data_IF_431586000204
#
_entry.id   IF_431586000204
#
_cell.length_a   1.000
_cell.length_b   1.000
_cell.length_c   1.000
_cell.angle_alpha   90.00
_cell.angle_beta   90.00
_cell.angle_gamma   90.00
#
_symmetry.space_group_name_H-M   'P 1'
#
loop_
_entity.id
_entity.type
_entity.pdbx_description
1 polymer ?
#
# COMPACT_ATOMS: atom_id res chain seq x y z
N UNK A 1 -14.35 5.28 -16.18
CA UNK A 1 -13.93 3.63 -15.24
C UNK A 1 -15.40 4.15 -13.81
N UNK A 2 -15.98 2.78 -12.70
CA UNK A 2 -16.44 3.25 -11.74
C UNK A 2 -15.18 3.14 -10.38
N UNK A 3 -15.61 3.69 -9.60
CA UNK A 3 -15.03 3.46 -8.38
C UNK A 3 -14.49 2.15 -7.83
N UNK A 4 -15.77 1.31 -7.90
CA UNK A 4 -14.92 -0.22 -7.95
C UNK A 4 -14.15 -0.97 -8.73
N UNK A 5 -14.04 -0.49 -10.17
CA UNK A 5 -13.16 -1.32 -10.74
C UNK A 5 -11.44 -0.29 -10.85
N UNK A 6 -11.79 0.78 -10.83
CA UNK A 6 -10.61 1.82 -10.09
C UNK A 6 -9.70 1.56 -8.77
N UNK A 7 -10.97 0.37 -8.31
CA UNK A 7 -9.93 0.03 -6.77
C UNK A 7 -9.79 -1.59 -7.24
N UNK A 8 -10.79 -2.03 -7.60
CA UNK A 8 -9.83 -3.32 -8.19
C UNK A 8 -8.54 -3.49 -9.13
N UNK A 9 -8.62 -2.65 -10.01
CA UNK A 9 -6.93 -2.27 -10.89
C UNK A 9 -5.90 -2.32 -9.48
N UNK A 10 -6.25 -0.82 -8.82
CA UNK A 10 -5.52 -0.79 -8.17
C UNK A 10 -4.87 -1.86 -6.99
N UNK A 11 -5.78 -2.54 -6.51
CA UNK A 11 -5.20 -3.94 -5.73
C UNK A 11 -4.99 -5.06 -6.55
N UNK A 12 -4.94 -5.06 -7.78
CA UNK A 12 -4.24 -6.40 -8.67
C UNK A 12 -2.94 -5.30 -8.96
N UNK A 13 -2.48 -4.37 -8.69
CA UNK A 13 -1.27 -3.84 -9.05
C UNK A 13 -0.12 -4.74 -8.47
N UNK A 14 0.74 -5.33 -9.20
CA UNK A 14 1.97 -6.23 -8.79
C UNK A 14 2.81 -4.93 -8.01
N UNK A 15 3.43 -3.74 -9.30
CA UNK A 15 3.84 -3.05 -8.63
C UNK A 15 3.97 -2.51 -7.03
N UNK A 16 2.44 -2.29 -6.80
CA UNK A 16 2.01 -1.98 -5.31
C UNK A 16 2.34 -2.77 -4.37
N UNK A 17 2.41 -3.91 -4.69
CA UNK A 17 1.88 -4.80 -4.19
C UNK A 17 3.58 -4.93 -3.45
N UNK A 18 4.94 -4.62 -4.52
CA UNK A 18 6.11 -4.91 -3.91
C UNK A 18 6.72 -3.59 -3.06
N UNK A 19 5.79 -2.78 -3.61
CA UNK A 19 6.20 -1.87 -2.55
C UNK A 19 5.65 -1.48 -1.29
N UNK A 20 4.90 -2.29 -1.11
CA UNK A 20 4.30 -2.09 0.21
C UNK A 20 4.58 -3.66 1.17
N UNK A 21 5.10 -4.32 0.83
CA UNK A 21 6.09 -5.34 0.80
C UNK A 21 7.60 -4.68 1.45
N UNK A 22 7.93 -4.15 0.74
CA UNK A 22 9.21 -3.49 0.76
C UNK A 22 9.00 -2.27 2.09
N UNK A 23 8.07 -1.85 2.24
CA UNK A 23 7.64 -0.80 3.26
C UNK A 23 7.75 -1.88 4.43
N UNK A 24 6.85 -2.37 4.40
CA UNK A 24 6.71 -3.89 5.68
C UNK A 24 8.04 -4.20 6.41
N UNK A 25 8.57 -4.36 5.49
CA UNK A 25 10.33 -4.82 5.91
C UNK A 25 10.48 -3.79 6.47
N UNK A 26 10.74 -2.67 5.77
CA UNK A 26 11.63 -1.68 6.43
C UNK A 26 11.49 -1.12 7.21
N UNK A 27 9.80 -0.89 7.51
CA UNK A 27 8.99 -1.02 9.05
C UNK A 27 9.72 -2.23 10.60
N UNK A 28 9.73 -3.54 9.73
CA UNK A 28 10.14 -4.45 10.45
C UNK A 28 11.42 -4.36 11.12
N UNK A 29 12.92 -3.43 10.42
CA UNK A 29 14.02 -3.45 10.46
C UNK A 29 13.68 -2.36 11.25
N UNK A 30 13.59 -1.18 10.86
CA UNK A 30 13.30 0.14 11.98
C UNK A 30 12.56 0.37 13.33
N UNK A 31 11.35 -0.68 13.39
CA UNK A 31 10.44 -0.47 14.41
C UNK A 31 11.00 -0.14 15.52
N UNK A 32 12.09 -0.29 16.17
CA UNK A 32 12.68 -0.15 17.36
C UNK A 32 12.88 1.69 18.01
N UNK A 33 13.27 1.94 16.19
CA UNK A 33 13.65 3.76 16.46
C UNK A 33 12.40 4.49 16.04
N UNK A 34 11.30 3.94 14.90
CA UNK A 34 9.97 4.91 14.32
C UNK A 34 9.14 3.94 15.03
N UNK A 35 9.06 3.00 15.42
CA UNK A 35 7.64 2.58 15.63
C UNK A 35 7.33 2.17 14.24
N UNK A 36 5.78 1.38 14.55
CA UNK A 36 5.02 0.88 13.43
C UNK A 36 4.48 2.04 12.78
N UNK A 37 3.55 2.06 12.93
CA UNK A 37 2.22 2.84 12.40
C UNK A 37 3.10 3.95 11.78
N UNK A 38 3.85 5.18 12.16
CA UNK A 38 4.31 6.45 11.50
C UNK A 38 4.86 6.08 10.00
N UNK A 39 6.02 4.72 10.19
CA UNK A 39 6.58 4.62 8.48
C UNK A 39 5.55 4.33 7.46
N UNK A 40 4.89 3.07 8.48
CA UNK A 40 3.37 2.41 7.48
C UNK A 40 2.65 3.55 6.94
N UNK A 41 1.86 4.51 7.98
CA UNK A 41 1.06 5.83 7.49
C UNK A 41 1.55 6.56 6.46
N UNK A 42 2.68 6.90 6.33
CA UNK A 42 3.27 8.09 5.73
C UNK A 42 4.24 6.83 4.12
N UNK A 43 4.57 6.10 4.09
CA UNK A 43 4.60 4.90 2.94
C UNK A 43 3.53 5.01 2.42
N UNK A 44 2.77 4.57 2.54
CA UNK A 44 1.58 4.05 2.22
C UNK A 44 0.62 5.56 1.47
N UNK A 45 0.66 6.43 1.81
CA UNK A 45 0.63 8.20 1.65
C UNK A 45 1.62 8.20 -0.02
N UNK A 46 2.84 8.07 0.61
CA UNK A 46 3.98 7.97 -0.36
C UNK A 46 3.53 7.19 -1.81
N UNK A 47 3.36 5.71 -1.26
CA UNK A 47 3.02 4.92 -2.53
C UNK A 47 1.44 5.09 -3.43
N UNK A 48 0.88 5.91 -2.55
CA UNK A 48 -0.88 6.18 -3.56
C UNK A 48 -0.54 7.49 -4.37
N UNK A 49 0.05 8.34 -3.56
CA UNK A 49 0.71 9.37 -4.87
C UNK A 49 1.36 8.96 -5.83
N UNK A 50 2.77 8.42 -5.56
CA UNK A 50 3.64 7.78 -6.35
C UNK A 50 3.54 7.33 -7.46
N UNK A 51 2.37 6.30 -7.82
CA UNK A 51 2.15 5.51 -8.65
C UNK A 51 1.14 6.22 -9.65
N UNK A 52 0.18 7.61 -9.29
CA UNK A 52 -0.52 7.71 -10.43
C UNK A 52 0.18 8.98 -10.88
N UNK A 53 1.50 9.49 -10.60
CA UNK A 53 2.17 10.72 -10.98
C UNK A 53 3.37 10.36 -11.63
N UNK A 54 3.75 8.54 -11.50
CA UNK A 54 4.52 7.82 -12.36
C UNK A 54 4.05 7.32 -13.34
N UNK A 55 2.83 7.38 -13.74
CA UNK A 55 2.21 6.06 -14.83
C UNK A 55 2.16 6.89 -15.54
N UNK A 56 3.13 5.95 -17.11
CA UNK A 56 3.08 6.75 -18.43
C UNK A 56 2.09 6.82 -19.10
N UNK A 57 1.21 5.85 -19.09
CA UNK A 57 -0.30 6.24 -19.46
C UNK A 57 -0.84 6.82 -18.99
N UNK A 58 -1.30 8.45 -19.79
CA UNK A 58 -2.18 9.52 -19.25
C UNK A 58 -3.41 8.24 -18.30
N UNK A 59 -3.67 9.65 -17.05
CA UNK A 59 -4.48 9.01 -15.93
C UNK A 59 -6.26 9.22 -16.78
N UNK A 60 -6.71 8.28 -16.82
CA UNK A 60 -8.02 7.95 -17.36
C UNK A 60 -8.95 8.26 -16.31
N UNK A 61 -8.86 8.59 -15.13
CA UNK A 61 -9.91 9.77 -14.05
C UNK A 61 -9.24 10.43 -12.99
N UNK A 62 -9.40 11.83 -12.34
CA UNK A 62 -8.85 12.59 -12.05
C UNK A 62 -8.04 12.14 -10.77
N UNK A 63 -6.76 12.70 -11.08
CA UNK A 63 -5.35 12.61 -9.75
C UNK A 63 -6.01 11.91 -8.50
N UNK A 64 -6.67 13.33 -7.92
CA UNK A 64 -7.42 12.95 -6.76
C UNK A 64 -8.14 12.13 -6.27
N UNK A 65 -8.73 11.23 -7.33
CA UNK A 65 -9.48 10.18 -6.91
C UNK A 65 -8.20 9.02 -7.65
N UNK A 66 -7.80 9.05 -8.25
CA UNK A 66 -6.74 8.03 -8.05
C UNK A 66 -5.95 7.99 -6.83
N UNK A 67 -5.16 9.18 -6.53
CA UNK A 67 -4.56 9.15 -5.11
C UNK A 67 -5.32 8.65 -3.59
N UNK A 68 -6.53 8.67 -4.10
CA UNK A 68 -7.91 8.74 -3.15
C UNK A 68 -8.19 7.20 -3.05
N UNK A 69 -8.20 6.50 -4.16
CA UNK A 69 -8.13 5.20 -3.85
C UNK A 69 -7.20 4.68 -3.52
N UNK A 70 -6.03 5.44 -4.18
CA UNK A 70 -4.22 4.54 -3.89
C UNK A 70 -4.38 4.27 -2.20
N UNK A 71 -4.73 5.30 -1.88
CA UNK A 71 -4.79 5.33 -0.16
C UNK A 71 -5.95 4.00 0.62
N UNK A 72 -6.92 3.85 0.16
CA UNK A 72 -7.79 2.60 0.32
C UNK A 72 -7.31 1.34 0.12
N UNK A 73 -6.82 1.09 -1.03
CA UNK A 73 -5.87 -0.17 -1.91
C UNK A 73 -4.55 -0.34 -0.66
N UNK A 74 -4.03 0.40 -0.69
CA UNK A 74 -2.88 0.54 0.61
C UNK A 74 -3.13 0.14 1.58
N UNK A 75 -4.04 0.44 2.06
CA UNK A 75 -4.88 0.00 3.15
C UNK A 75 -5.03 -1.39 3.68
N UNK A 76 -6.00 -1.59 2.77
CA UNK A 76 -6.12 -3.26 2.55
C UNK A 76 -5.23 -4.02 2.45
N UNK A 77 -4.30 -3.59 1.70
CA UNK A 77 -2.60 -4.53 1.67
C UNK A 77 -2.21 -4.45 2.70
N UNK A 78 -1.61 -3.61 3.28
CA UNK A 78 -1.18 -3.43 4.63
C UNK A 78 -1.69 -4.56 6.47
N UNK A 79 -3.43 -3.77 5.88
CA UNK A 79 -3.60 -5.19 6.64
C UNK A 79 -3.42 -6.45 6.44
N UNK A 80 -3.90 -6.99 5.19
CA UNK A 80 -3.42 -7.99 4.69
C UNK A 80 -1.65 -8.72 5.18
N UNK A 81 -1.22 -8.01 4.77
CA UNK A 81 0.19 -8.10 5.10
C UNK A 81 0.74 -8.49 6.36
N UNK A 82 0.05 -7.02 7.41
CA UNK A 82 -0.05 -7.25 9.45
C UNK A 82 -0.66 -8.14 9.77
N UNK A 83 -1.82 -8.75 9.14
CA UNK A 83 -2.71 -10.22 9.51
C UNK A 83 -1.87 -11.56 8.87
N UNK A 84 -1.20 -11.43 7.62
CA UNK A 84 0.05 -12.79 7.51
C UNK A 84 1.09 -12.76 8.39
N UNK A 85 1.43 -11.82 8.61
CA UNK A 85 2.38 -11.87 9.39
C UNK A 85 2.16 -11.75 10.86
N UNK A 86 1.82 -11.26 11.38
CA UNK A 86 0.92 -11.83 12.75
C UNK A 86 0.24 -13.77 12.82
N UNK A 87 -0.04 -13.89 11.96
CA UNK A 87 -0.40 -15.43 11.66
C UNK A 87 0.98 -16.24 12.03
N UNK A 88 1.86 -15.97 10.97
CA UNK A 88 2.82 -16.44 11.05
C UNK A 88 3.44 -16.72 12.17
N UNK A 89 3.78 -15.48 13.09
CA UNK A 89 4.07 -15.48 14.53
C UNK A 89 3.94 -15.86 14.98
N UNK A 90 2.05 -16.25 15.26
CA UNK A 90 1.45 -17.37 16.01
C UNK A 90 1.94 -18.59 16.00
N UNK A 91 1.50 -19.30 14.78
CA UNK A 91 1.90 -20.28 14.18
C UNK A 91 3.37 -20.93 14.14
N UNK A 92 4.34 -20.02 14.65
CA UNK A 92 5.79 -20.32 14.77
C UNK A 92 6.04 -20.59 16.22
N UNK A 93 5.16 -19.68 17.28
CA UNK A 93 5.12 -19.96 18.75
C UNK A 93 5.07 -21.24 19.15
#
# INVERSE_FOLDING_TARGET
MSLSDLLLLQLSDPFRIGLLIALFITMLRTRAASGTVIPLAIGAVFVAVLLPLTAQAGLAVPLAAAIGAGIVANVIWLAIILGAWTLYLRLRA
#
